data_IF_089896752800
#
_entry.id   IF_089896752800
#
_cell.length_a   1.000
_cell.length_b   1.000
_cell.length_c   1.000
_cell.angle_alpha   90.00
_cell.angle_beta   90.00
_cell.angle_gamma   90.00
#
_symmetry.space_group_name_H-M   'P 1'
#
loop_
_entity.id
_entity.type
_entity.pdbx_description
1 polymer ?
#
# COMPACT_ATOMS: atom_id res chain seq x y z
N UNK A 1 -25.38 -20.45 -7.35
CA UNK A 1 -24.20 -19.92 -6.74
C UNK A 1 -23.37 -21.52 -6.24
N UNK A 2 -22.56 -21.89 -7.12
CA UNK A 2 -21.69 -22.99 -6.63
C UNK A 2 -20.28 -22.78 -6.25
N UNK A 3 -20.34 -22.57 -4.61
CA UNK A 3 -19.10 -22.24 -3.86
C UNK A 3 -18.16 -23.23 -4.37
N UNK A 4 -17.37 -23.36 -5.24
CA UNK A 4 -15.97 -24.18 -5.08
C UNK A 4 -14.99 -23.83 -4.33
N UNK A 5 -14.73 -24.89 -3.16
CA UNK A 5 -13.68 -24.93 -2.29
C UNK A 5 -12.40 -25.35 -3.01
N UNK A 6 -11.37 -24.57 -3.44
CA UNK A 6 -10.18 -24.66 -3.59
C UNK A 6 -9.38 -25.59 -2.75
N UNK A 7 -9.37 -27.22 -2.80
CA UNK A 7 -8.90 -28.21 -2.33
C UNK A 7 -7.20 -28.23 -1.71
N UNK A 8 -6.94 -28.71 -0.48
CA UNK A 8 -5.77 -28.80 0.17
C UNK A 8 -4.94 -28.99 -1.23
N UNK A 9 -4.13 -28.12 -1.44
CA UNK A 9 -2.60 -28.50 -2.18
C UNK A 9 -1.64 -28.26 -1.00
N UNK A 10 -1.85 -29.87 -0.80
CA UNK A 10 0.16 -30.39 0.23
C UNK A 10 0.86 -30.07 -0.94
N UNK A 11 1.68 -29.23 -0.63
CA UNK A 11 3.05 -29.11 -1.58
C UNK A 11 3.87 -28.51 -0.33
N UNK A 12 5.18 -29.62 -1.03
CA UNK A 12 6.14 -29.61 0.48
C UNK A 12 6.93 -28.27 0.26
N UNK A 13 7.34 -27.67 1.53
CA UNK A 13 8.41 -26.47 1.63
C UNK A 13 9.41 -26.92 1.46
N UNK A 14 9.78 -26.62 0.02
CA UNK A 14 11.06 -26.40 0.02
C UNK A 14 11.26 -24.78 0.16
N UNK A 15 11.56 -24.51 1.36
CA UNK A 15 12.13 -23.22 1.88
C UNK A 15 12.63 -22.29 0.94
N UNK A 16 11.58 -21.48 0.68
CA UNK A 16 11.80 -20.10 -0.18
C UNK A 16 12.46 -19.12 0.21
N UNK A 17 13.61 -19.49 -0.09
CA UNK A 17 14.70 -18.60 0.36
C UNK A 17 14.35 -16.98 -0.69
N UNK A 18 13.24 -17.19 -1.32
CA UNK A 18 13.57 -15.50 -2.15
C UNK A 18 11.77 -14.87 -1.27
N UNK A 19 10.99 -15.44 -0.45
CA UNK A 19 10.01 -15.04 -0.28
C UNK A 19 10.36 -13.41 0.71
N UNK A 20 10.16 -12.41 0.42
CA UNK A 20 10.23 -11.55 1.48
C UNK A 20 8.74 -11.41 2.09
N UNK A 21 9.29 -11.42 3.46
CA UNK A 21 8.13 -11.38 4.92
C UNK A 21 6.67 -10.63 4.26
N UNK A 22 5.45 -10.98 4.64
CA UNK A 22 4.36 -10.04 4.57
C UNK A 22 3.96 -9.95 5.93
N UNK A 23 3.52 -8.42 6.42
CA UNK A 23 3.62 -7.65 7.62
C UNK A 23 2.51 -7.29 7.77
N UNK A 24 1.35 -7.56 8.73
CA UNK A 24 -0.24 -6.98 8.57
C UNK A 24 0.45 -5.89 9.96
N UNK A 25 -0.16 -4.62 9.50
CA UNK A 25 0.15 -3.64 10.42
C UNK A 25 -1.17 -2.54 10.41
N UNK A 26 -0.96 -1.97 12.31
CA UNK A 26 -2.36 -1.99 12.67
C UNK A 26 -1.83 -0.65 13.65
N UNK A 27 -0.70 -0.21 13.65
CA UNK A 27 0.04 0.92 14.16
C UNK A 27 1.02 1.36 13.31
N UNK A 28 1.22 3.07 12.99
CA UNK A 28 2.38 3.73 12.35
C UNK A 28 3.50 2.69 12.75
N UNK A 29 4.01 3.07 13.90
CA UNK A 29 4.71 2.18 14.96
C UNK A 29 5.70 0.89 14.00
N UNK A 30 4.63 -0.13 13.71
CA UNK A 30 5.37 -1.22 13.01
C UNK A 30 5.74 -0.50 11.51
N UNK A 31 5.66 0.41 10.78
CA UNK A 31 5.99 0.49 9.56
C UNK A 31 7.77 0.75 9.86
N UNK A 32 8.89 0.89 9.08
CA UNK A 32 10.04 1.31 8.58
C UNK A 32 10.24 2.96 8.96
N UNK A 33 11.11 3.10 10.05
CA UNK A 33 11.24 4.13 10.37
C UNK A 33 11.25 5.11 9.11
N UNK A 34 12.23 4.62 7.71
CA UNK A 34 12.79 5.65 6.86
C UNK A 34 11.70 6.14 5.87
N UNK A 35 9.96 5.19 6.26
CA UNK A 35 9.03 5.77 5.21
C UNK A 35 8.09 6.51 6.18
N UNK A 36 8.63 6.85 7.68
CA UNK A 36 7.65 7.67 8.32
C UNK A 36 8.09 8.68 8.62
N UNK A 37 9.33 8.99 8.67
CA UNK A 37 10.01 10.08 8.28
C UNK A 37 11.19 10.18 7.38
N UNK A 38 10.37 10.36 6.15
CA UNK A 38 11.57 10.35 4.66
C UNK A 38 12.34 11.74 4.97
N UNK A 39 13.69 11.07 4.39
CA UNK A 39 14.69 12.41 4.49
C UNK A 39 15.62 12.35 2.81
N UNK A 40 15.89 13.73 2.46
CA UNK A 40 16.96 13.82 1.47
C UNK A 40 18.15 12.74 1.46
N UNK A 41 18.27 12.46 2.62
CA UNK A 41 19.81 11.76 2.99
C UNK A 41 19.38 9.85 2.60
N UNK A 42 18.06 9.46 2.73
CA UNK A 42 17.43 8.27 2.23
C UNK A 42 16.14 8.19 1.13
N UNK A 43 16.95 8.00 -0.06
CA UNK A 43 15.79 7.20 -1.17
C UNK A 43 15.23 6.39 -0.78
N UNK A 44 13.85 6.53 -0.57
CA UNK A 44 13.43 5.33 -0.53
C UNK A 44 12.65 5.17 -2.02
N UNK A 45 12.52 4.01 -2.33
CA UNK A 45 11.37 3.92 -3.49
C UNK A 45 10.74 2.59 -2.57
N UNK A 46 9.23 2.66 -3.62
CA UNK A 46 7.70 1.94 -2.72
C UNK A 46 7.37 1.26 -3.82
N UNK A 47 6.91 0.07 -3.90
CA UNK A 47 5.38 -0.21 -4.19
C UNK A 47 4.21 0.75 -3.70
N UNK A 48 3.10 0.82 -4.10
CA UNK A 48 1.68 1.38 -3.83
C UNK A 48 0.73 0.63 -4.35
N UNK A 49 -0.17 0.04 -3.54
CA UNK A 49 -1.31 -0.31 -4.14
C UNK A 49 -2.95 0.25 -3.12
N UNK A 50 -3.91 0.17 -2.83
CA UNK A 50 -4.92 0.20 -2.10
C UNK A 50 -5.96 -0.44 -2.76
N UNK A 51 -6.99 -0.55 -1.90
CA UNK A 51 -8.20 -1.14 -1.56
C UNK A 51 -9.17 -0.40 -0.67
N UNK A 52 -10.59 -0.37 -1.14
CA UNK A 52 -11.45 0.40 0.07
C UNK A 52 -13.40 -0.17 -0.57
N UNK A 53 -14.20 0.69 0.41
CA UNK A 53 -15.33 0.63 0.12
C UNK A 53 -15.58 1.58 -0.75
N UNK A 54 -16.27 1.54 -1.89
CA UNK A 54 -17.01 2.55 -2.82
C UNK A 54 -15.76 4.00 -2.79
N UNK A 55 -14.91 3.53 -3.33
CA UNK A 55 -13.26 4.83 -3.70
C UNK A 55 -14.22 6.13 -4.30
N UNK A 56 -14.76 6.87 -3.81
CA UNK A 56 -15.04 7.93 -3.58
C UNK A 56 -14.97 9.04 -2.30
N UNK A 57 -16.03 10.02 -2.43
CA UNK A 57 -15.87 11.21 -1.66
C UNK A 57 -16.33 10.82 -0.04
N UNK A 58 -17.05 9.64 -0.09
CA UNK A 58 -17.96 9.02 1.08
C UNK A 58 -17.54 7.58 0.91
N UNK A 59 -16.24 7.43 0.12
CA UNK A 59 -15.80 5.66 0.34
C UNK A 59 -14.63 6.04 1.83
N UNK A 60 -14.99 4.52 2.01
CA UNK A 60 -13.90 4.53 3.40
C UNK A 60 -12.58 3.57 2.64
N UNK A 61 -11.26 3.91 2.83
CA UNK A 61 -10.11 2.85 2.69
C UNK A 61 -9.95 2.03 3.59
N UNK A 62 -9.76 0.60 3.05
CA UNK A 62 -9.46 -0.39 4.09
C UNK A 62 -8.26 -1.48 3.91
N UNK A 63 -7.43 -1.52 2.80
CA UNK A 63 -6.14 -1.68 2.84
C UNK A 63 -5.03 -0.87 1.87
N UNK A 64 -4.18 -0.73 2.59
CA UNK A 64 -2.89 -0.55 1.55
C UNK A 64 -1.99 -1.75 1.44
N UNK A 65 -1.30 -1.57 0.76
CA UNK A 65 -0.31 -2.52 0.09
C UNK A 65 1.18 -1.64 -0.08
N UNK A 66 1.86 -2.13 1.23
CA UNK A 66 3.45 -1.01 0.61
C UNK A 66 4.71 -2.00 0.16
N UNK A 67 5.23 -2.15 -0.57
CA UNK A 67 6.28 -3.30 -0.82
C UNK A 67 7.02 -2.76 -1.34
N UNK A 68 8.43 -2.71 0.28
CA UNK A 68 9.58 -2.45 0.20
C UNK A 68 10.64 -4.03 -0.72
N UNK A 69 11.90 -3.43 -1.01
CA UNK A 69 12.94 -4.28 -1.66
C UNK A 69 12.80 -5.42 -0.56
N UNK A 70 12.66 -5.24 0.72
CA UNK A 70 12.88 -6.34 1.83
C UNK A 70 11.41 -7.05 2.49
N UNK A 71 10.32 -6.14 2.45
CA UNK A 71 9.57 -6.86 2.95
C UNK A 71 8.01 -5.90 2.38
N UNK A 72 6.72 -6.59 2.47
CA UNK A 72 5.63 -6.62 2.03
C UNK A 72 4.79 -6.09 3.53
N UNK A 73 4.35 -5.07 3.48
CA UNK A 73 3.27 -4.19 4.52
C UNK A 73 1.94 -4.25 4.21
N UNK A 74 0.58 -4.68 4.78
CA UNK A 74 -0.42 -4.73 4.84
C UNK A 74 -0.99 -4.27 6.09
N UNK A 75 -1.26 -2.36 5.37
CA UNK A 75 -1.47 -1.63 6.18
C UNK A 75 -3.11 -1.73 6.67
N UNK A 76 -3.68 -2.34 7.66
CA UNK A 76 -5.11 -2.40 8.05
C UNK A 76 -5.84 -1.14 8.54
N UNK A 77 -6.20 -0.19 7.81
CA UNK A 77 -6.99 1.35 7.67
C UNK A 77 -8.45 0.80 8.30
N UNK A 78 -8.86 -0.09 8.87
CA UNK A 78 -9.90 0.09 9.69
C UNK A 78 -9.57 -0.13 10.91
N UNK A 79 -8.80 -1.32 11.01
CA UNK A 79 -8.64 -1.19 12.56
C UNK A 79 -7.34 -0.11 13.28
N UNK A 80 -6.45 0.19 12.43
CA UNK A 80 -5.40 1.13 12.63
C UNK A 80 -5.86 2.82 12.70
N UNK A 81 -7.35 2.79 12.19
CA UNK A 81 -8.14 4.18 12.28
C UNK A 81 -6.79 5.52 11.80
N UNK A 82 -7.52 6.50 12.02
CA UNK A 82 -7.12 8.07 11.39
C UNK A 82 -5.72 8.06 11.64
N UNK A 83 -4.58 7.60 13.16
CA UNK A 83 -3.92 7.99 13.10
C UNK A 83 -2.58 6.96 11.88
N UNK A 84 -2.86 5.91 12.23
CA UNK A 84 -2.57 5.15 10.45
C UNK A 84 -2.24 5.83 9.35
N UNK A 85 -3.81 6.23 9.02
CA UNK A 85 -3.95 6.83 8.24
C UNK A 85 -3.31 8.09 7.40
N UNK A 86 -3.00 8.64 8.32
CA UNK A 86 -2.18 10.28 8.39
C UNK A 86 -0.88 10.01 8.16
N UNK A 87 -0.54 8.72 8.62
CA UNK A 87 1.01 8.44 8.96
C UNK A 87 1.54 8.39 7.68
N UNK A 88 0.00 7.49 6.86
CA UNK A 88 1.05 6.41 5.58
C UNK A 88 0.80 7.69 4.61
N UNK A 89 -0.11 8.95 4.68
CA UNK A 89 -0.48 10.14 3.60
C UNK A 89 0.82 11.05 3.91
N UNK A 90 1.39 11.39 4.92
CA UNK A 90 2.16 12.17 5.54
C UNK A 90 3.94 11.38 4.33
N UNK A 91 3.78 9.95 4.57
CA UNK A 91 5.01 9.99 3.48
C UNK A 91 4.80 9.02 2.26
N UNK A 92 3.29 9.35 1.77
CA UNK A 92 2.74 9.38 0.38
C UNK A 92 2.99 10.40 -0.85
N UNK A 93 2.57 11.56 -0.05
CA UNK A 93 2.89 12.92 0.33
C UNK A 93 4.39 13.39 0.08
N UNK A 94 5.28 12.74 0.78
CA UNK A 94 6.72 13.00 0.53
C UNK A 94 7.86 12.92 -0.96
N UNK A 95 8.67 14.10 -1.27
CA UNK A 95 8.80 14.23 -2.38
C UNK A 95 10.09 13.19 -2.39
N UNK A 96 10.25 12.65 -0.82
CA UNK A 96 11.67 11.66 -0.65
C UNK A 96 11.16 10.52 -1.19
N UNK A 97 10.13 9.99 -1.08
CA UNK A 97 9.62 8.74 -1.42
C UNK A 97 9.09 8.57 -3.01
N UNK A 98 9.95 7.92 -3.69
CA UNK A 98 9.26 7.36 -5.03
C UNK A 98 8.63 6.41 -4.65
N UNK A 99 7.36 6.60 -5.81
CA UNK A 99 6.05 5.66 -5.58
C UNK A 99 6.02 4.75 -6.52
N UNK A 100 6.23 3.65 -6.99
CA UNK A 100 5.58 3.02 -7.87
C UNK A 100 3.86 2.58 -7.68
N UNK A 101 3.00 2.96 -8.63
CA UNK A 101 1.60 2.96 -8.50
C UNK A 101 1.36 2.25 -9.21
N UNK A 102 0.45 1.10 -8.66
CA UNK A 102 -0.63 -0.08 -9.25
C UNK A 102 -2.39 0.71 -9.32
N UNK A 103 -2.74 -0.06 -10.59
CA UNK A 103 -4.24 0.45 -10.17
C UNK A 103 -4.98 1.77 -10.12
N UNK A 104 -4.36 3.42 -10.21
CA UNK A 104 -4.65 4.04 -9.56
C UNK A 104 -6.10 4.55 -10.43
N UNK A 105 -6.54 3.74 -11.58
CA UNK A 105 -7.89 4.64 -12.41
C UNK A 105 -8.72 4.87 -11.09
N UNK A 106 -9.50 4.17 -9.98
CA UNK A 106 -10.27 4.10 -9.11
C UNK A 106 -9.67 4.69 -8.05
N UNK A 107 -8.22 4.55 -7.54
CA UNK A 107 -7.86 5.11 -6.06
C UNK A 107 -7.85 5.72 -6.62
N UNK A 108 -7.68 6.90 -7.16
CA UNK A 108 -7.61 8.26 -7.38
C UNK A 108 -8.34 9.23 -6.90
N UNK A 109 -9.90 8.28 -6.66
CA UNK A 109 -11.10 9.02 -6.00
C UNK A 109 -11.71 9.04 -4.60
N UNK A 110 -9.93 8.29 -3.40
CA UNK A 110 -9.87 8.07 -2.37
C UNK A 110 -9.81 9.40 -1.87
N UNK A 111 -10.42 9.83 -1.31
CA UNK A 111 -10.12 11.32 -0.71
C UNK A 111 -9.21 11.38 0.21
N UNK A 112 -8.79 10.52 1.08
CA UNK A 112 -7.70 10.79 2.00
C UNK A 112 -6.76 10.58 1.13
N UNK A 113 -6.23 9.76 0.22
CA UNK A 113 -5.17 9.41 -0.80
C UNK A 113 -4.74 10.56 -2.02
N UNK A 114 -5.95 11.64 -2.09
CA UNK A 114 -6.11 12.60 -3.70
C UNK A 114 -4.95 12.46 -3.89
N UNK A 115 -4.37 13.80 -3.22
CA UNK A 115 -3.25 14.27 -3.26
C UNK A 115 -1.77 13.59 -3.73
N UNK A 116 -1.92 12.41 -3.17
CA UNK A 116 -0.16 11.34 -3.45
C UNK A 116 -1.23 10.58 -4.82
N UNK A 117 -2.19 10.54 -5.22
CA UNK A 117 -2.36 9.56 -6.59
C UNK A 117 -2.80 10.71 -7.83
N UNK A 118 -2.75 11.65 -7.31
CA UNK A 118 -3.31 12.74 -8.23
C UNK A 118 -1.83 13.20 -9.40
N UNK A 119 -1.05 13.38 -9.47
CA UNK A 119 0.53 13.07 -10.11
C UNK A 119 0.30 11.99 -10.92
N UNK A 120 -0.16 11.03 -10.76
CA UNK A 120 -0.90 9.48 -11.49
C UNK A 120 -1.45 10.14 -12.37
N UNK A 121 -2.42 11.41 -12.52
CA UNK A 121 -3.16 11.50 -13.33
C UNK A 121 -2.90 12.03 -14.83
N UNK A 122 -1.80 12.77 -14.54
CA UNK A 122 -1.02 13.73 -15.74
C UNK A 122 -0.03 12.77 -16.94
N UNK A 123 0.62 12.00 -16.07
CA UNK A 123 1.99 11.20 -16.62
C UNK A 123 1.48 9.71 -16.71
N UNK A 124 0.86 8.99 -17.79
CA UNK A 124 0.90 7.80 -17.96
C UNK A 124 2.19 6.46 -17.82
N UNK A 125 2.83 6.89 -17.55
CA UNK A 125 4.03 6.08 -17.95
C UNK A 125 4.76 5.69 -16.40
N UNK A 126 3.89 5.90 -15.22
CA UNK A 126 4.33 5.34 -14.14
C UNK A 126 3.30 4.70 -13.44
N UNK A 127 2.12 4.85 -13.68
CA UNK A 127 0.77 3.91 -13.20
C UNK A 127 0.85 2.92 -14.00
N UNK A 128 1.17 1.46 -13.44
CA UNK A 128 0.88 0.55 -14.35
C UNK A 128 -0.70 0.31 -14.17
N UNK A 129 -1.81 0.46 -14.77
CA UNK A 129 -2.93 -0.14 -14.50
C UNK A 129 -3.22 -1.62 -15.23
#
# INVERSE_FOLDING_TARGET
>A
MEVFYIGESEKCVEDDESRVPIHIVTAASQLPVDFLEPSPQSKLVIDFDCEGVDLCRKGTLCVMQLAFSDAVYLVDAIEGGEELSIACKLALESNYITKVIHDCKRDSEVSDLFDCLLPCLPWSLFCIC
#
